data_IF_483135687051
#
_entry.id   IF_483135687051
#
_cell.length_a   1.000
_cell.length_b   1.000
_cell.length_c   1.000
_cell.angle_alpha   90.00
_cell.angle_beta   90.00
_cell.angle_gamma   90.00
#
_symmetry.space_group_name_H-M   'P 1'
#
loop_
_entity.id
_entity.type
_entity.pdbx_description
1 polymer ?
#
# COMPACT_ATOMS: atom_id res chain seq x y z
N UNK A 1 15.02 -12.36 -17.43
CA UNK A 1 14.92 -11.77 -15.82
C UNK A 1 14.29 -10.97 -15.59
N UNK A 2 12.64 -10.37 -16.10
CA UNK A 2 12.22 -9.04 -15.72
C UNK A 2 10.36 -9.47 -16.20
N UNK A 3 10.12 -10.81 -16.39
CA UNK A 3 8.78 -11.33 -16.42
C UNK A 3 8.42 -11.80 -14.97
N UNK A 4 9.23 -12.18 -13.86
CA UNK A 4 8.60 -13.00 -12.22
C UNK A 4 8.33 -11.72 -11.69
N UNK A 5 8.20 -10.62 -11.89
CA UNK A 5 7.79 -9.63 -11.02
C UNK A 5 6.11 -9.10 -11.15
N UNK A 6 5.81 -9.72 -12.48
CA UNK A 6 4.61 -9.18 -12.58
C UNK A 6 3.01 -10.00 -12.57
N UNK A 7 3.76 -10.84 -11.67
CA UNK A 7 2.87 -12.72 -11.35
C UNK A 7 2.22 -12.54 -10.14
N UNK A 8 2.89 -11.98 -9.01
CA UNK A 8 2.62 -11.94 -7.71
C UNK A 8 1.58 -12.05 -7.04
N UNK A 9 0.75 -11.21 -7.37
CA UNK A 9 -0.49 -10.99 -7.17
C UNK A 9 -1.30 -9.89 -7.90
N UNK A 10 -2.66 -10.62 -8.14
CA UNK A 10 -3.71 -10.35 -9.38
C UNK A 10 -4.43 -8.72 -8.79
N UNK A 11 -3.59 -7.97 -8.01
CA UNK A 11 -3.56 -6.62 -7.67
C UNK A 11 -3.13 -5.78 -8.79
N UNK A 12 -3.80 -5.80 -9.90
CA UNK A 12 -3.22 -4.95 -11.18
C UNK A 12 -2.03 -3.45 -10.47
N UNK A 13 -0.85 -3.87 -10.65
CA UNK A 13 0.15 -2.79 -10.57
C UNK A 13 0.08 -1.18 -9.65
N UNK A 14 -1.40 -1.01 -10.11
CA UNK A 14 -1.89 0.66 -9.48
C UNK A 14 -2.19 0.52 -8.21
N UNK A 15 -2.42 -0.94 -7.90
CA UNK A 15 -3.10 -0.77 -6.69
C UNK A 15 -2.12 -0.84 -5.38
N UNK A 16 -1.29 -1.81 -5.94
CA UNK A 16 0.07 -1.85 -4.84
C UNK A 16 0.51 -0.47 -4.96
N UNK A 17 0.67 -0.12 -6.05
CA UNK A 17 1.37 1.56 -6.03
C UNK A 17 0.54 2.91 -5.33
N UNK A 18 -0.94 2.47 -5.60
CA UNK A 18 -1.62 3.43 -4.23
C UNK A 18 -1.43 3.04 -2.80
N UNK A 19 -1.30 1.82 -2.83
CA UNK A 19 -0.94 1.25 -0.59
C UNK A 19 0.07 2.02 -0.30
N UNK A 20 1.10 1.83 -1.24
CA UNK A 20 3.02 2.19 -0.88
C UNK A 20 2.32 4.21 -0.66
N UNK A 21 1.76 4.42 -1.70
CA UNK A 21 1.69 5.98 -1.38
C UNK A 21 1.33 6.15 -0.72
N UNK A 22 0.44 5.32 0.34
CA UNK A 22 -0.93 5.88 1.32
C UNK A 22 0.18 5.18 2.16
N UNK A 23 0.77 4.38 2.56
CA UNK A 23 2.04 4.17 3.80
C UNK A 23 2.74 5.34 4.30
N UNK A 24 3.57 5.55 2.34
CA UNK A 24 3.82 6.28 2.71
C UNK A 24 3.37 7.48 3.37
N UNK A 25 2.74 8.07 3.23
CA UNK A 25 2.05 9.35 3.68
C UNK A 25 1.91 8.92 5.30
N UNK A 26 1.66 7.85 5.81
CA UNK A 26 1.34 7.13 7.33
C UNK A 26 2.69 7.30 7.67
N UNK A 27 3.45 6.82 7.16
CA UNK A 27 4.75 6.81 7.75
C UNK A 27 5.06 8.39 7.65
N UNK A 28 5.05 9.08 6.86
CA UNK A 28 5.79 10.30 7.32
C UNK A 28 4.50 11.44 8.15
N UNK A 29 3.40 10.65 8.37
CA UNK A 29 2.60 11.27 9.50
C UNK A 29 3.17 10.82 11.09
N UNK A 30 3.85 9.73 11.12
CA UNK A 30 4.57 8.98 11.80
C UNK A 30 5.59 9.84 12.62
N UNK A 31 6.23 10.61 11.48
CA UNK A 31 7.74 10.72 11.52
C UNK A 31 8.72 9.92 11.13
N UNK A 32 8.91 9.00 10.44
CA UNK A 32 9.30 7.56 9.94
C UNK A 32 9.94 8.18 8.98
N UNK A 33 11.27 8.07 8.73
CA UNK A 33 12.02 8.09 7.47
C UNK A 33 11.64 6.73 6.28
N UNK A 34 11.36 5.62 7.09
CA UNK A 34 11.14 4.19 6.12
C UNK A 34 10.09 4.09 6.60
N UNK A 35 9.35 3.21 5.68
CA UNK A 35 7.91 2.34 5.46
C UNK A 35 7.62 1.10 6.05
N UNK A 36 7.54 1.24 7.37
CA UNK A 36 7.44 0.07 7.98
C UNK A 36 6.02 -0.74 7.66
N UNK A 37 6.28 -1.92 8.30
CA UNK A 37 5.39 -3.06 8.00
C UNK A 37 3.12 -2.63 8.90
N UNK A 38 3.53 -2.15 9.69
CA UNK A 38 2.65 -0.81 10.59
C UNK A 38 1.66 0.13 9.28
N UNK A 39 2.43 0.73 9.21
CA UNK A 39 1.99 1.54 7.72
C UNK A 39 1.81 0.82 6.75
N UNK A 40 1.97 -0.10 6.11
CA UNK A 40 1.36 -0.66 5.16
C UNK A 40 0.21 -1.53 5.82
N UNK A 41 -0.01 -2.24 6.78
CA UNK A 41 -1.22 -2.86 7.19
C UNK A 41 -2.20 -1.48 7.26
N UNK A 42 -2.11 -0.12 7.82
CA UNK A 42 -2.81 0.51 8.25
C UNK A 42 -3.04 1.30 6.72
N UNK A 43 -2.65 1.56 5.94
CA UNK A 43 -2.78 1.91 4.28
C UNK A 43 -4.32 0.49 3.66
N UNK A 44 -3.43 -0.34 3.85
CA UNK A 44 -4.82 -1.63 3.71
C UNK A 44 -6.11 -1.66 4.34
N UNK A 45 -6.07 -1.27 5.60
CA UNK A 45 -6.95 -0.67 6.00
C UNK A 45 -8.17 0.00 5.41
N UNK A 46 -7.26 1.55 5.45
CA UNK A 46 -7.79 2.59 4.88
C UNK A 46 -8.98 2.25 3.44
N UNK A 47 -7.99 1.40 2.89
CA UNK A 47 -8.40 1.04 1.47
C UNK A 47 -9.83 -0.01 1.83
N UNK A 48 -9.95 -0.64 2.49
CA UNK A 48 -11.05 -1.88 2.76
C UNK A 48 -12.27 -0.90 3.49
N UNK A 49 -11.78 0.14 4.44
CA UNK A 49 -12.99 0.97 4.87
C UNK A 49 -13.52 2.08 3.94
N UNK A 50 -12.71 2.63 2.70
CA UNK A 50 -13.20 3.55 1.50
C UNK A 50 -14.39 2.29 0.67
N UNK A 51 -13.96 1.35 0.39
CA UNK A 51 -14.73 0.08 -0.05
C UNK A 51 -15.61 -0.08 0.75
N UNK A 52 -16.05 -0.04 1.48
CA UNK A 52 -17.32 -0.41 2.90
C UNK A 52 -18.35 0.87 2.74
N UNK A 53 -17.68 2.31 2.24
CA UNK A 53 -18.39 3.34 2.22
C UNK A 53 -18.86 3.58 0.73
N UNK A 54 -18.41 3.04 -0.22
CA UNK A 54 -19.33 2.91 -1.79
C UNK A 54 -20.81 1.99 -1.99
#
# INVERSE_FOLDING_TARGET
MLELVTDWLGFSERTYTRILKVARTIADLDGSANIHEQHIAEAIQYRSLDRKAS
#
